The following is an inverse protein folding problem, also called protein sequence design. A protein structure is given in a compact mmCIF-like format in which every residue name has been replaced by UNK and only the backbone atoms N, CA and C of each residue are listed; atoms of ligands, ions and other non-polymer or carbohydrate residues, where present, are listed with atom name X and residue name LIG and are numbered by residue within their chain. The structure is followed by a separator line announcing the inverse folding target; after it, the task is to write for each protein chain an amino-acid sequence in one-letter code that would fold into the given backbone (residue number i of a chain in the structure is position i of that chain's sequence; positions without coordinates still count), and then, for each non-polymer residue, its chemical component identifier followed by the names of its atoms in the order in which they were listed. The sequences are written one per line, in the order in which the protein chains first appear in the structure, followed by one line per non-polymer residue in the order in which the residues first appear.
data_IF_572772183296
#
_entry.id   IF_572772183296
#
_cell.length_a   1.000
_cell.length_b   1.000
_cell.length_c   1.000
_cell.angle_alpha   90.00
_cell.angle_beta   90.00
_cell.angle_gamma   90.00
#
_symmetry.space_group_name_H-M   'P 1'
#
loop_
_entity.id
_entity.type
_entity.pdbx_description
1 polymer ?
#
# COMPACT_ATOMS: atom_id res chain seq x y z
N UNK A 1 -5.12 -18.29 -10.72
CA UNK A 1 -4.54 -18.28 -9.42
C UNK A 1 -3.15 -18.71 -9.77
N UNK A 2 -2.29 -18.17 -8.80
CA UNK A 2 -1.12 -18.25 -8.77
C UNK A 2 -0.43 -18.79 -7.33
N UNK A 3 0.60 -19.59 -7.93
CA UNK A 3 0.92 -20.32 -7.17
C UNK A 3 2.78 -19.88 -6.42
N UNK A 4 2.67 -19.69 -5.18
CA UNK A 4 3.98 -19.29 -4.33
C UNK A 4 4.38 -19.99 -3.47
N UNK A 5 5.70 -20.54 -3.92
CA UNK A 5 6.20 -21.67 -3.24
C UNK A 5 6.17 -21.13 -1.38
N UNK A 6 6.59 -19.68 -0.97
CA UNK A 6 6.74 -19.34 0.15
C UNK A 6 5.74 -17.79 0.25
N UNK A 7 5.93 -17.45 1.45
CA UNK A 7 5.60 -16.17 1.36
C UNK A 7 6.38 -15.52 0.94
N UNK A 8 7.42 -15.51 1.66
CA UNK A 8 9.04 -14.55 1.25
C UNK A 8 8.76 -14.68 -0.92
N UNK A 9 8.73 -15.57 -1.19
CA UNK A 9 8.58 -15.00 -2.43
C UNK A 9 7.32 -14.19 -3.10
N UNK A 10 6.09 -14.76 -2.58
CA UNK A 10 5.13 -13.76 -2.75
C UNK A 10 5.24 -12.19 -2.36
N UNK A 11 5.48 -12.15 -1.30
CA UNK A 11 6.35 -10.74 -1.03
C UNK A 11 6.80 -10.35 -1.97
N UNK A 12 7.99 -10.92 -2.30
CA UNK A 12 9.52 -10.28 -2.95
C UNK A 12 8.47 -9.66 -4.49
N UNK A 13 7.51 -10.94 -5.48
CA UNK A 13 6.67 -10.50 -6.56
C UNK A 13 5.82 -9.21 -6.12
N UNK A 14 5.18 -9.14 -4.67
CA UNK A 14 4.40 -7.90 -4.73
C UNK A 14 5.05 -6.61 -5.19
N UNK A 15 5.98 -6.90 -4.29
CA UNK A 15 7.01 -5.65 -4.09
C UNK A 15 7.46 -5.54 -5.43
N UNK A 16 7.81 -6.65 -6.14
CA UNK A 16 8.53 -6.21 -7.82
C UNK A 16 7.43 -5.44 -8.54
N UNK A 17 5.99 -5.94 -7.77
CA UNK A 17 5.09 -5.12 -8.91
C UNK A 17 4.61 -3.61 -8.61
N UNK A 18 4.63 -3.82 -7.47
CA UNK A 18 4.38 -2.21 -6.40
C UNK A 18 5.54 -1.70 -7.01
N UNK A 19 6.90 -1.93 -7.00
CA UNK A 19 7.58 -0.66 -7.56
C UNK A 19 7.88 -0.53 -9.24
N UNK A 20 7.56 -1.75 -9.78
CA UNK A 20 7.57 -1.41 -11.52
C UNK A 20 6.21 -0.65 -11.87
N UNK A 21 4.65 -0.68 -11.39
CA UNK A 21 3.96 0.25 -11.55
C UNK A 21 4.07 1.49 -11.29
N UNK A 22 4.72 1.76 -10.22
CA UNK A 22 5.07 3.35 -10.30
C UNK A 22 6.10 3.64 -10.48
N UNK A 23 7.11 2.89 -11.18
CA UNK A 23 8.36 3.19 -11.75
C UNK A 23 7.81 3.70 -13.26
N UNK A 24 7.03 2.82 -13.78
CA UNK A 24 6.62 3.42 -14.81
C UNK A 24 5.71 4.64 -15.14
N UNK A 25 5.13 5.59 -13.87
CA UNK A 25 4.61 6.58 -13.73
C UNK A 25 5.73 7.85 -13.50
N UNK A 26 7.17 7.36 -13.35
CA UNK A 26 7.85 7.98 -13.45
C UNK A 26 8.47 8.75 -14.58
N UNK A 27 8.75 9.99 -15.26
CA UNK A 27 8.53 11.43 -14.53
C UNK A 27 7.56 11.69 -14.73
N UNK A 28 6.91 11.27 -16.15
CA UNK A 28 5.54 12.30 -16.52
C UNK A 28 4.57 12.12 -16.00
N UNK A 29 4.03 11.29 -15.44
CA UNK A 29 2.46 11.25 -14.44
C UNK A 29 2.80 11.00 -13.30
N UNK A 30 4.00 11.42 -12.51
CA UNK A 30 4.25 11.41 -11.03
C UNK A 30 3.76 12.52 -10.34
N UNK A 31 3.40 13.21 -11.39
CA UNK A 31 2.14 14.69 -10.59
C UNK A 31 0.60 13.82 -9.95
N UNK A 32 0.52 13.14 -10.71
CA UNK A 32 -1.09 12.60 -10.83
C UNK A 32 -1.47 11.50 -9.83
N UNK A 33 -1.20 11.95 -8.21
CA UNK A 33 -1.39 11.04 -7.26
C UNK A 33 -2.35 9.73 -7.18
N UNK A 34 -4.19 10.29 -8.24
CA UNK A 34 -4.80 10.03 -8.34
C UNK A 34 -4.43 8.44 -9.45
N UNK A 35 -4.11 8.88 -10.50
CA UNK A 35 -3.50 7.75 -11.62
C UNK A 35 -2.22 6.87 -11.01
N UNK A 36 -0.53 7.52 -10.18
CA UNK A 36 -0.31 6.66 -9.47
C UNK A 36 -0.98 5.81 -8.95
N UNK A 37 -2.18 5.92 -7.44
CA UNK A 37 -2.69 4.80 -7.35
C UNK A 37 -3.70 4.22 -8.06
N UNK A 38 -4.49 4.24 -9.09
CA UNK A 38 -4.86 3.32 -9.91
C UNK A 38 -4.20 2.86 -10.92
N UNK A 39 -2.88 3.27 -11.15
CA UNK A 39 -1.79 1.93 -11.56
C UNK A 39 -1.37 1.30 -10.67
N UNK A 40 -1.00 1.36 -9.58
CA UNK A 40 -0.80 0.59 -8.80
C UNK A 40 -1.64 -0.78 -8.39
N UNK A 41 -2.65 -0.17 -7.93
CA UNK A 41 -3.99 -1.06 -7.85
C UNK A 41 -3.73 -1.90 -8.78
N UNK A 42 -4.47 -1.37 -10.08
CA UNK A 42 -4.49 -2.36 -11.40
C UNK A 42 -3.56 -3.42 -11.46
N UNK A 43 -2.27 -3.11 -11.21
CA UNK A 43 -1.12 -4.03 -11.44
C UNK A 43 -1.39 -5.70 -10.13
N UNK A 44 -1.59 -4.82 -8.80
CA UNK A 44 -2.07 -5.53 -7.27
C UNK A 44 -3.09 -6.06 -8.34
N UNK A 45 -3.96 -6.02 -8.13
CA UNK A 45 -5.26 -6.68 -8.69
C UNK A 45 -4.86 -7.66 -9.44
N UNK A 46 -4.54 -7.51 -11.27
CA UNK A 46 -4.11 -8.30 -11.85
C UNK A 46 -3.24 -9.42 -11.66
N UNK A 47 -2.34 -9.18 -10.98
CA UNK A 47 -1.27 -10.17 -10.78
C UNK A 47 -1.86 -11.09 -9.44
N UNK A 48 -2.09 -10.28 -8.40
CA UNK A 48 -2.12 -10.81 -7.35
C UNK A 48 -3.35 -11.38 -6.09
N UNK A 49 -4.55 -11.12 -7.19
CA UNK A 49 -5.61 -10.53 -6.31
C UNK A 49 -6.19 -12.17 -5.69
N UNK A 50 -5.30 -13.06 -6.46
CA UNK A 50 -5.54 -14.96 -6.48
C UNK A 50 -4.74 -15.41 -6.48
N UNK A 51 -4.03 -15.53 -4.62
CA UNK A 51 -2.97 -16.71 -4.40
C UNK A 51 -3.01 -17.80 -3.85
N UNK A 52 -2.30 -18.69 -4.51
CA UNK A 52 -1.96 -19.73 -3.10
C UNK A 52 -0.48 -20.16 -2.87
N UNK A 53 -0.23 -20.46 -1.26
CA UNK A 53 0.79 -19.82 -0.55
C UNK A 53 1.51 -21.77 -0.40
N UNK A 54 2.39 -22.38 -0.60
CA UNK A 54 2.08 -23.66 -0.47
C UNK A 54 2.67 -24.30 0.57
N UNK A 55 3.95 -23.11 1.59
CA UNK A 55 3.95 -23.74 2.58
C UNK A 55 3.70 -22.75 3.76
N UNK A 56 2.61 -22.05 3.92
CA UNK A 56 1.62 -21.45 4.59
C UNK A 56 1.90 -21.43 6.40
N UNK A 57 1.55 -23.33 6.16
CA UNK A 57 1.89 -23.99 7.84
C UNK A 57 2.43 -25.31 7.53
N UNK A 58 2.61 -25.73 8.44
CA UNK A 58 3.44 -27.23 8.03
C UNK A 58 2.42 -28.18 7.38
N UNK A 59 2.65 -28.67 6.55
CA UNK A 59 1.48 -29.73 6.07
C UNK A 59 0.18 -28.60 5.22
N UNK A 60 -0.28 -27.66 4.96
CA UNK A 60 -1.48 -27.05 4.06
C UNK A 60 -0.89 -25.99 3.71
N UNK A 61 -1.64 -25.73 2.24
CA UNK A 61 -1.67 -24.59 1.55
C UNK A 61 -2.60 -23.66 2.07
N UNK A 62 -2.08 -22.36 2.26
CA UNK A 62 -3.00 -20.91 2.49
C UNK A 62 -3.38 -20.69 1.18
N UNK A 63 -4.88 -20.06 1.00
CA UNK A 63 -5.28 -19.43 -0.68
C UNK A 63 -5.97 -18.26 0.18
N UNK A 64 -5.52 -17.30 -0.37
CA UNK A 64 -5.89 -16.05 0.39
C UNK A 64 -6.61 -15.56 -1.20
N UNK A 65 -8.48 -14.63 -1.36
CA UNK A 65 -8.26 -14.40 -1.91
C UNK A 65 -8.74 -12.72 -2.12
N UNK A 66 -8.58 -11.30 -2.38
CA UNK A 66 -8.25 -10.19 -2.18
C UNK A 66 -8.69 -9.50 -3.41
N UNK A 67 -8.97 -7.97 -3.07
CA UNK A 67 -9.36 -7.34 -4.00
C UNK A 67 -9.07 -5.92 -3.44
N UNK A 68 -8.46 -4.84 -4.18
CA UNK A 68 -7.87 -3.78 -4.15
C UNK A 68 -8.54 -3.03 -5.14
N UNK A 69 -9.22 -1.63 -4.64
CA UNK A 69 -9.97 -0.48 -5.30
C UNK A 69 -9.73 0.18 -5.08
N UNK A 70 -9.50 2.01 -6.22
CA UNK A 70 -9.79 3.31 -5.32
C UNK A 70 -11.20 3.60 -4.46
N UNK A 71 -11.05 4.01 -3.42
CA UNK A 71 -12.53 4.25 -3.03
C UNK A 71 -13.00 5.63 -4.02
N UNK A 72 -14.42 5.52 -4.18
CA UNK A 72 -14.77 6.91 -5.29
C UNK A 72 -15.16 7.29 -4.27
N UNK A 73 -16.13 8.63 -4.45
CA UNK A 73 -16.62 10.37 -3.32
C UNK A 73 -18.01 9.57 -3.71
N UNK A 74 -18.41 8.85 -4.01
CA UNK A 74 -19.80 8.32 -4.11
C UNK A 74 -19.89 7.66 -2.28
N UNK A 75 -21.11 8.44 -1.94
CA UNK A 75 -21.57 8.25 -0.16
C UNK A 75 -20.77 8.52 0.44
N UNK A 76 -19.44 9.40 0.41
CA UNK A 76 -19.10 9.93 1.17
C UNK A 76 -17.65 8.74 1.58
N UNK A 77 -17.42 7.27 0.86
CA UNK A 77 -16.46 6.75 1.48
C UNK A 77 -15.44 7.37 1.06
N UNK A 78 -14.61 7.75 0.09
CA UNK A 78 -13.25 8.36 -0.19
C UNK A 78 -13.08 9.11 1.21
N UNK A 79 -13.82 10.58 1.50
CA UNK A 79 -13.77 11.31 2.48
C UNK A 79 -13.80 10.69 3.93
N UNK A 80 -13.98 9.43 3.91
CA UNK A 80 -14.30 8.99 5.27
C UNK A 80 -12.94 7.69 5.80
N UNK A 81 -13.00 7.23 4.73
CA UNK A 81 -11.95 5.96 4.75
C UNK A 81 -10.67 6.27 4.39
N UNK A 82 -10.26 7.11 3.72
CA UNK A 82 -9.56 7.52 2.31
C UNK A 82 -9.39 7.07 1.11
N UNK A 83 -8.45 6.77 0.19
CA UNK A 83 -7.99 6.41 -1.40
C UNK A 83 -8.50 5.25 -1.91
N UNK A 84 -7.98 4.70 -0.43
CA UNK A 84 -7.57 2.94 -1.41
C UNK A 84 -8.66 1.82 -0.19
N UNK A 85 -9.33 1.37 -0.72
CA UNK A 85 -10.40 -0.05 0.04
C UNK A 85 -9.37 -1.24 -0.44
N UNK A 86 -9.19 -2.28 0.47
CA UNK A 86 -8.73 -3.56 0.40
C UNK A 86 -9.90 -4.40 1.31
N UNK A 87 -9.93 -5.25 0.59
CA UNK A 87 -11.20 -6.67 0.69
C UNK A 87 -10.41 -7.91 0.69
N UNK A 88 -10.41 -8.61 2.06
CA UNK A 88 -9.45 -10.02 2.05
C UNK A 88 -10.54 -10.76 3.02
N UNK A 89 -10.38 -11.90 1.91
CA UNK A 89 -10.67 -13.23 2.66
C UNK A 89 -9.58 -14.48 2.63
N UNK A 90 -9.64 -14.54 3.82
CA UNK A 90 -8.86 -15.82 4.25
C UNK A 90 -9.23 -17.07 4.84
N UNK A 91 -8.74 -18.07 3.87
CA UNK A 91 -9.99 -19.58 4.33
C UNK A 91 -8.67 -20.57 4.85
N UNK A 92 -9.03 -21.10 6.16
CA UNK A 92 -8.33 -21.52 7.09
C UNK A 92 -9.32 -23.02 7.17
N UNK A 93 -8.87 -23.90 5.82
CA UNK A 93 -9.50 -24.91 5.56
C UNK A 93 -10.78 -25.48 5.28
N UNK A 94 -11.85 -26.32 5.40
CA UNK A 94 -12.97 -26.46 4.95
C UNK A 94 -14.23 -25.33 5.65
N UNK A 95 -15.09 -24.98 4.96
CA UNK A 95 -16.00 -23.82 6.00
C UNK A 95 -15.26 -22.91 6.78
N UNK A 96 -14.50 -22.46 7.20
CA UNK A 96 -13.55 -21.63 8.13
C UNK A 96 -13.49 -20.52 6.97
N UNK A 97 -13.61 -19.03 7.06
CA UNK A 97 -13.27 -17.78 6.25
C UNK A 97 -13.67 -16.78 7.14
N UNK A 98 -12.42 -16.18 7.02
CA UNK A 98 -12.66 -14.25 7.67
C UNK A 98 -12.15 -13.66 6.73
N UNK A 99 -13.23 -12.67 7.07
CA UNK A 99 -13.25 -11.86 5.75
C UNK A 99 -12.63 -10.13 6.70
N UNK A 100 -12.03 -9.36 6.06
CA UNK A 100 -11.71 -7.91 6.33
C UNK A 100 -11.63 -7.21 5.74
N UNK A 101 -11.93 -5.63 6.36
CA UNK A 101 -11.82 -4.84 5.28
C UNK A 101 -10.44 -3.57 5.57
N UNK A 102 -9.55 -3.00 5.01
CA UNK A 102 -8.21 -2.23 5.26
C UNK A 102 -8.78 -0.93 4.30
N UNK A 103 -8.31 0.12 4.86
CA UNK A 103 -8.27 1.44 4.49
C UNK A 103 -7.14 2.35 4.09
N UNK A 104 -6.32 2.74 3.37
CA UNK A 104 -5.26 3.99 3.47
C UNK A 104 -5.64 5.03 2.17
N UNK A 105 -5.05 6.13 3.05
CA UNK A 105 -4.45 7.29 2.12
C UNK A 105 -3.08 7.09 1.73
N UNK A 106 -3.43 7.67 0.38
CA UNK A 106 -2.17 7.72 -0.29
C UNK A 106 -1.44 9.24 -0.36
N UNK A 107 -0.22 9.22 -0.57
CA UNK A 107 0.67 9.85 -0.65
C UNK A 107 1.33 10.43 -1.37
N UNK A 108 1.65 11.12 -2.41
CA UNK A 108 2.52 11.15 -3.12
C UNK A 108 3.85 12.58 -2.48
N UNK A 109 5.44 12.35 -2.35
CA UNK A 109 6.49 13.28 -2.16
C UNK A 109 6.02 14.15 -3.44
N UNK A 110 6.34 15.16 -3.51
CA UNK A 110 6.90 16.66 -4.24
C UNK A 110 7.90 16.82 -3.98
N UNK A 111 9.15 16.57 -5.51
CA UNK A 111 10.52 16.73 -5.11
C UNK A 111 10.65 18.23 -5.27
N UNK A 112 11.60 18.85 -4.93
CA UNK A 112 12.47 19.57 -4.96
C UNK A 112 13.60 19.86 -5.94
N UNK A 113 13.35 20.32 -6.73
CA UNK A 113 14.28 20.45 -8.14
C UNK A 113 15.42 20.72 -7.37
N UNK A 114 15.99 21.62 -6.63
CA UNK A 114 17.29 22.16 -5.95
C UNK A 114 18.37 21.60 -5.30
N UNK A 115 17.10 20.62 -4.25
CA UNK A 115 17.18 19.79 -3.08
C UNK A 115 16.69 18.84 -2.53
N UNK A 116 16.76 17.41 -3.30
CA UNK A 116 15.93 16.44 -2.98
C UNK A 116 15.80 16.12 -1.48
N UNK A 117 16.81 16.67 -0.91
CA UNK A 117 16.48 16.27 0.69
C UNK A 117 15.17 17.26 1.11
N UNK A 118 14.57 18.33 0.28
CA UNK A 118 13.73 18.97 1.11
C UNK A 118 12.74 18.78 0.27
N UNK A 119 12.61 17.29 -0.59
CA UNK A 119 11.18 17.12 -1.00
C UNK A 119 10.17 16.27 0.30
N UNK A 120 8.99 16.95 0.11
CA UNK A 120 7.65 16.51 1.00
C UNK A 120 6.56 15.92 0.67
N UNK A 121 5.56 15.91 1.93
CA UNK A 121 4.58 14.99 1.27
C UNK A 121 3.18 16.16 1.40
N UNK A 122 3.65 17.44 0.61
CA UNK A 122 2.75 18.72 0.98
C UNK A 122 1.20 18.52 0.57
N UNK A 123 0.61 17.27 0.12
CA UNK A 123 -0.84 16.96 0.06
C UNK A 123 -1.17 16.77 1.34
N UNK A 124 -0.17 16.39 2.35
CA UNK A 124 -0.49 15.22 3.86
C UNK A 124 -1.46 16.25 4.65
N UNK A 125 -2.66 15.95 4.80
CA UNK A 125 -3.62 16.91 5.71
C UNK A 125 -3.78 16.37 7.16
N UNK A 126 -3.42 16.79 8.09
CA UNK A 126 -3.03 16.06 9.56
C UNK A 126 -4.63 15.92 10.13
N UNK A 127 -5.75 16.78 9.63
CA UNK A 127 -6.79 17.08 10.22
C UNK A 127 -8.04 16.25 9.21
N UNK A 128 -7.53 16.14 8.56
CA UNK A 128 -8.13 14.83 7.32
C UNK A 128 -7.73 13.02 7.94
N UNK A 129 -6.02 13.21 8.24
CA UNK A 129 -5.65 11.92 8.79
C UNK A 129 -6.34 11.37 10.16
N UNK A 130 -6.71 12.28 11.12
CA UNK A 130 -7.22 12.14 12.28
C UNK A 130 -8.66 11.98 12.13
N UNK A 131 -9.46 12.56 11.34
CA UNK A 131 -11.05 12.10 10.84
C UNK A 131 -11.04 10.27 10.39
N UNK A 132 -10.18 10.10 9.84
CA UNK A 132 -9.96 8.57 8.82
C UNK A 132 -9.51 8.05 10.42
N UNK A 133 -8.55 8.20 11.11
CA UNK A 133 -8.11 6.83 12.33
C UNK A 133 -9.54 7.19 13.39
N UNK A 134 -10.15 7.82 13.00
CA UNK A 134 -11.27 8.14 14.02
C UNK A 134 -12.41 7.17 13.30
N UNK A 135 -12.37 7.14 12.14
CA UNK A 135 -13.37 5.93 11.50
C UNK A 135 -12.77 4.56 11.13
N UNK A 136 -11.75 4.50 11.41
CA UNK A 136 -10.87 3.14 11.28
C UNK A 136 -9.88 3.12 12.23
N UNK A 137 -9.52 2.25 12.86
CA UNK A 137 -8.96 1.90 14.53
C UNK A 137 -7.26 1.37 13.38
N UNK A 138 -7.41 0.98 12.52
CA UNK A 138 -6.03 0.23 11.53
C UNK A 138 -5.78 1.18 10.14
N UNK A 139 -6.29 2.17 10.33
CA UNK A 139 -5.90 3.10 8.88
C UNK A 139 -4.70 3.33 8.97
N UNK A 140 -3.91 3.56 7.41
CA UNK A 140 -2.87 3.00 7.77
C UNK A 140 -2.82 4.93 6.00
N UNK A 141 -1.83 5.21 6.26
CA UNK A 141 -0.72 6.18 5.01
C UNK A 141 0.32 5.48 4.20
N UNK A 142 -0.30 5.34 3.02
CA UNK A 142 0.99 5.22 2.01
C UNK A 142 1.65 6.23 1.03
N UNK A 143 2.86 6.19 1.20
CA UNK A 143 3.30 7.12 0.61
C UNK A 143 4.27 6.75 -0.79
N UNK A 144 3.57 7.14 -1.65
CA UNK A 144 4.72 7.11 -3.16
C UNK A 144 5.90 7.94 -3.08
N UNK A 145 7.25 7.35 -3.10
CA UNK A 145 8.51 8.21 -3.65
C UNK A 145 9.17 7.78 -4.71
N UNK A 146 9.98 8.74 -5.22
CA UNK A 146 11.23 8.03 -6.33
C UNK A 146 12.41 8.85 -5.97
N UNK A 147 13.59 7.67 -5.32
CA UNK A 147 14.36 8.30 -5.17
C UNK A 147 15.62 8.23 -6.32
N UNK A 148 16.34 9.06 -6.48
CA UNK A 148 17.43 9.43 -7.52
C UNK A 148 18.40 8.62 -6.79
N UNK A 149 19.33 7.51 -7.90
CA UNK A 149 21.01 6.76 -7.42
C UNK A 149 21.50 6.82 -8.67
N UNK A 150 22.60 6.38 -8.83
CA UNK A 150 23.84 6.25 -10.00
C UNK A 150 23.45 5.34 -10.87
N UNK A 151 22.20 4.50 -10.38
CA UNK A 151 21.56 3.75 -11.21
C UNK A 151 20.52 3.67 -11.71
N UNK A 152 19.96 5.42 -12.12
CA UNK A 152 18.94 5.99 -12.20
C UNK A 152 17.68 6.54 -11.09
N UNK A 153 16.54 6.31 -11.04
CA UNK A 153 15.53 6.57 -10.33
C UNK A 153 14.68 5.44 -10.24
N UNK A 154 14.39 4.86 -8.30
CA UNK A 154 13.83 3.90 -8.06
C UNK A 154 12.22 4.33 -7.40
N UNK A 155 11.61 4.04 -7.83
CA UNK A 155 10.37 4.33 -7.43
C UNK A 155 9.58 3.40 -6.43
N UNK A 156 9.07 3.23 -5.37
CA UNK A 156 8.82 2.40 -4.20
C UNK A 156 7.81 3.07 -3.46
N UNK A 157 7.07 2.54 -2.77
CA UNK A 157 5.98 2.23 -1.68
C UNK A 157 6.33 2.04 -0.19
N UNK A 158 5.95 2.90 0.75
CA UNK A 158 6.27 2.64 2.34
C UNK A 158 4.71 3.16 3.00
N UNK A 159 4.64 2.31 4.17
CA UNK A 159 3.18 2.59 4.94
C UNK A 159 3.71 2.62 5.93
N UNK A 160 2.71 3.33 6.82
CA UNK A 160 2.59 3.23 8.38
C UNK A 160 1.61 3.55 9.01
N UNK A 161 1.08 2.81 9.90
CA UNK A 161 -0.09 3.32 10.82
C UNK A 161 0.06 4.59 10.42
N UNK A 162 -1.78 5.56 10.59
CA UNK A 162 -1.86 6.54 10.39
C UNK A 162 -2.13 7.34 11.77
N UNK A 163 -2.09 6.35 12.87
CA UNK A 163 -2.06 7.12 14.32
C UNK A 163 -0.48 7.54 14.74
N UNK A 164 0.39 6.79 14.44
CA UNK A 164 1.97 6.57 14.32
C UNK A 164 2.30 7.95 13.29
N UNK A 165 1.96 8.31 12.34
CA UNK A 165 2.13 9.25 11.33
C UNK A 165 1.86 10.66 11.88
N UNK A 166 0.47 10.85 12.86
CA UNK A 166 -0.12 11.71 13.44
C UNK A 166 0.95 12.11 14.72
N UNK A 167 1.56 11.03 15.28
CA UNK A 167 2.13 11.32 16.56
C UNK A 167 3.98 12.06 16.33
N UNK A 168 4.65 11.64 15.24
CA UNK A 168 5.36 11.46 14.67
C UNK A 168 5.49 13.02 14.00
N UNK A 169 4.23 13.58 12.96
CA UNK A 169 3.80 14.85 12.81
C UNK A 169 4.86 15.48 11.94
N UNK A 170 5.63 14.70 10.98
CA UNK A 170 5.61 15.02 9.68
C UNK A 170 5.90 14.50 8.96
N UNK A 171 6.34 15.49 7.39
CA UNK A 171 5.69 15.63 5.96
C UNK A 171 6.98 15.11 5.30
N UNK A 172 7.95 15.13 5.56
CA UNK A 172 9.31 14.32 4.73
C UNK A 172 9.88 12.94 5.15
N UNK A 173 10.51 12.84 4.44
CA UNK A 173 11.42 11.54 4.37
C UNK A 173 11.74 11.14 5.84
N UNK A 174 11.77 11.84 6.73
CA UNK A 174 12.16 11.89 8.12
C UNK A 174 11.10 10.81 8.78
N UNK A 175 10.16 10.34 8.39
CA UNK A 175 8.82 9.29 8.25
C UNK A 175 9.59 7.85 8.62
N UNK A 176 10.67 7.49 7.15
CA UNK A 176 10.56 6.64 6.55
C UNK A 176 11.56 5.20 7.85
N UNK A 177 12.07 5.84 9.04
CA UNK A 177 12.44 4.75 9.69
C UNK A 177 11.51 3.89 10.51
N UNK A 178 10.51 4.73 10.55
CA UNK A 178 9.04 4.14 11.35
C UNK A 178 7.78 3.54 10.05
N UNK A 179 8.41 3.00 8.77
CA UNK A 179 7.88 2.46 7.82
C UNK A 179 7.68 1.35 7.45
N UNK A 180 7.33 0.64 6.77
CA UNK A 180 7.31 -1.00 6.02
C UNK A 180 6.71 -0.34 4.54
N UNK A 181 7.16 -1.02 3.82
CA UNK A 181 6.93 -0.93 2.24
C UNK A 181 5.40 -1.87 2.44
N UNK A 182 4.74 -1.45 1.48
CA UNK A 182 3.82 -1.76 1.04
C UNK A 182 3.53 -2.91 0.64
N UNK A 183 4.18 -3.23 0.15
CA UNK A 183 4.25 -5.15 0.03
C UNK A 183 4.40 -5.57 1.21
N UNK A 184 5.19 -5.39 2.36
CA UNK A 184 4.98 -5.91 3.51
C UNK A 184 4.06 -5.86 4.03
N UNK A 185 2.88 -4.36 4.08
CA UNK A 185 1.79 -4.37 4.75
C UNK A 185 0.67 -5.33 4.09
N UNK A 186 1.05 -4.97 2.96
CA UNK A 186 -0.33 -6.10 2.17
C UNK A 186 0.48 -7.45 2.54
N UNK A 187 1.40 -8.52 2.49
CA UNK A 187 1.65 -9.77 2.19
C UNK A 187 1.49 -10.57 4.18
N UNK A 188 1.75 -9.55 4.88
CA UNK A 188 2.39 -9.77 6.10
C UNK A 188 1.52 -9.04 7.08
N UNK A 189 0.49 -8.03 7.20
CA UNK A 189 -0.43 -7.55 8.21
C UNK A 189 -1.35 -7.89 7.47
N UNK A 190 -2.19 -7.43 6.37
CA UNK A 190 -3.47 -8.11 6.31
C UNK A 190 -3.50 -9.09 5.76
N UNK A 191 -2.81 -10.07 4.67
CA UNK A 191 -3.48 -11.31 4.32
C UNK A 191 -2.51 -12.26 5.23
N UNK A 192 -2.17 -11.82 6.18
CA UNK A 192 -2.18 -13.11 7.21
C UNK A 192 -2.68 -13.17 8.35
N UNK A 193 -4.07 -13.65 8.66
CA UNK A 193 -4.62 -13.62 10.29
C UNK A 193 -3.63 -13.94 11.44
#
# INVERSE_FOLDING_TARGET
MENYSSRFDWHQAVDNTVNSALGKCYPRDWKDEDYLTRSLLYALKTEHSNVTIEQGEPGKNAKCHWDVYKNTKEQGIEQKHGDIGILVQLRFGENKTLEGVAFLEAKRIYHDQANDSKSKFSALDMEQLKRYCSNSSFHRTVFYDCMSSEGGHSAFSATIPTRHLLTINSDDRAIYPYCEFLSCCLTDRYLQG
#
